data_IF_921429876037
#
_entry.id   IF_921429876037
#
_cell.length_a   1.000
_cell.length_b   1.000
_cell.length_c   1.000
_cell.angle_alpha   90.00
_cell.angle_beta   90.00
_cell.angle_gamma   90.00
#
_symmetry.space_group_name_H-M   'P 1'
#
loop_
_entity.id
_entity.type
_entity.pdbx_description
1 polymer ?
#
# COMPACT_ATOMS: atom_id res chain seq x y z
N UNK A 1 8.56 3.30 -5.07
CA UNK A 1 7.35 1.79 -4.42
C UNK A 1 6.46 1.81 -5.37
N UNK A 2 6.12 0.53 -5.91
CA UNK A 2 4.76 0.45 -6.14
C UNK A 2 3.61 -0.29 -5.37
N UNK A 3 2.16 0.07 -5.82
CA UNK A 3 1.55 -1.13 -5.29
C UNK A 3 0.46 -1.74 -6.23
N UNK A 4 -0.38 -2.98 -5.97
CA UNK A 4 -1.17 -3.34 -7.09
C UNK A 4 -1.85 -3.85 -6.83
N UNK A 5 -3.22 -4.02 -7.59
CA UNK A 5 -4.41 -3.58 -7.11
C UNK A 5 -5.38 -4.93 -7.78
N UNK A 6 -4.70 -5.90 -8.44
CA UNK A 6 -5.24 -6.56 -9.45
C UNK A 6 -4.92 -6.47 -11.07
N UNK A 7 -4.58 -5.08 -11.40
CA UNK A 7 -4.31 -4.58 -12.17
C UNK A 7 -2.87 -4.10 -12.65
N UNK A 8 -2.42 -2.79 -13.37
CA UNK A 8 -1.55 -2.11 -13.58
C UNK A 8 -0.78 -1.92 -12.39
N UNK A 9 0.43 -1.60 -11.84
CA UNK A 9 1.01 -1.48 -11.16
C UNK A 9 0.78 0.32 -10.97
N UNK A 10 0.85 0.70 -9.88
CA UNK A 10 0.44 2.29 -9.49
C UNK A 10 1.31 2.72 -8.85
N UNK A 11 2.46 3.93 -8.99
CA UNK A 11 3.42 4.38 -8.59
C UNK A 11 2.68 5.37 -6.68
N UNK A 12 3.42 5.15 -5.71
CA UNK A 12 2.97 5.79 -4.42
C UNK A 12 4.26 5.62 -3.80
N UNK A 13 4.14 6.15 -2.78
CA UNK A 13 5.16 6.96 -1.87
C UNK A 13 4.77 6.20 -0.15
N UNK A 14 6.10 5.52 0.21
CA UNK A 14 6.01 5.27 1.67
C UNK A 14 6.43 6.49 2.56
N UNK A 15 5.53 6.66 3.54
CA UNK A 15 5.26 7.71 4.51
C UNK A 15 5.97 7.52 5.56
N UNK A 16 5.61 6.13 5.92
CA UNK A 16 6.37 5.46 7.10
C UNK A 16 5.81 3.99 6.76
N UNK A 17 6.81 2.62 7.66
CA UNK A 17 7.29 1.64 7.47
C UNK A 17 7.22 1.61 9.10
N UNK A 18 6.53 0.48 9.84
CA UNK A 18 7.28 -0.58 10.77
C UNK A 18 6.69 -2.12 10.36
N UNK A 19 6.88 -2.97 11.48
CA UNK A 19 7.15 -4.43 11.18
C UNK A 19 5.70 -4.68 11.16
N UNK A 20 4.70 -4.22 11.28
CA UNK A 20 3.35 -4.88 11.00
C UNK A 20 2.62 -4.18 9.94
N UNK A 21 3.08 -2.91 9.48
CA UNK A 21 2.60 -2.22 8.51
C UNK A 21 3.34 -0.96 7.89
N UNK A 22 2.08 -0.24 6.73
CA UNK A 22 2.82 0.78 5.70
C UNK A 22 2.11 1.91 5.86
N UNK A 23 2.55 2.92 6.19
CA UNK A 23 1.59 4.62 5.66
C UNK A 23 2.16 5.02 4.44
N UNK A 24 0.95 4.95 3.75
CA UNK A 24 1.07 5.54 1.82
C UNK A 24 0.49 6.89 1.85
N UNK A 25 1.17 7.28 0.95
CA UNK A 25 0.52 8.62 0.36
C UNK A 25 -0.01 7.90 -1.04
N UNK A 26 -0.69 8.22 -1.66
CA UNK A 26 -1.53 7.65 -3.01
C UNK A 26 -2.97 8.42 -3.21
N UNK A 27 -2.43 9.07 -4.47
CA UNK A 27 -3.65 10.13 -5.15
C UNK A 27 -4.69 9.40 -5.82
N UNK A 28 -5.16 8.37 -5.68
CA UNK A 28 -6.07 7.46 -5.68
C UNK A 28 -7.71 7.45 -5.49
N UNK A 29 -8.70 7.84 -6.74
CA UNK A 29 -9.88 8.08 -5.50
C UNK A 29 -10.26 6.31 -4.79
N UNK A 30 -9.47 5.63 -5.36
CA UNK A 30 -10.52 4.33 -5.29
C UNK A 30 -9.28 3.32 -4.66
N UNK A 31 -9.28 2.71 -3.82
CA UNK A 31 -8.08 1.72 -3.12
C UNK A 31 -9.45 0.52 -2.35
N UNK A 32 -8.60 -0.74 -3.17
CA UNK A 32 -9.42 -1.87 -2.52
C UNK A 32 -8.48 -2.40 -0.78
N UNK A 33 -9.80 -3.37 -0.28
CA UNK A 33 -9.82 -3.30 1.11
C UNK A 33 -8.41 -4.17 1.07
N UNK A 34 -7.88 -4.51 0.03
CA UNK A 34 -6.67 -5.41 0.22
C UNK A 34 -5.91 -5.15 -1.01
N UNK A 35 -4.62 -5.34 -0.98
CA UNK A 35 -3.69 -5.26 -2.18
C UNK A 35 -2.80 -5.53 -1.84
N UNK A 36 -1.81 -5.37 -3.04
CA UNK A 36 -0.05 -5.89 -2.82
C UNK A 36 0.96 -4.58 -3.28
N UNK A 37 2.09 -4.50 -2.23
CA UNK A 37 2.44 -3.56 -2.38
C UNK A 37 4.05 -3.95 -2.93
N UNK A 38 4.54 -3.21 -3.91
CA UNK A 38 5.78 -3.89 -4.54
C UNK A 38 6.80 -2.90 -3.91
N UNK A 39 7.86 -3.23 -2.87
CA UNK A 39 8.99 -2.78 -3.30
C UNK A 39 10.10 -3.11 -4.10
N UNK A 40 10.78 -1.68 -3.76
CA UNK A 40 11.96 -1.49 -4.97
C UNK A 40 13.19 -2.81 -4.77
N UNK A 41 13.49 -2.95 -3.68
CA UNK A 41 14.14 -4.23 -3.11
C UNK A 41 13.80 -5.17 -2.18
N UNK A 42 12.33 -5.97 -2.47
CA UNK A 42 12.17 -6.58 -1.57
C UNK A 42 10.55 -7.48 -2.66
N UNK A 43 10.74 -8.60 -1.86
CA UNK A 43 9.42 -8.89 -2.35
C UNK A 43 8.28 -8.54 -2.55
N UNK A 44 7.39 -8.64 -3.21
CA UNK A 44 5.91 -7.98 -3.03
C UNK A 44 5.10 -8.53 -1.93
N UNK A 45 4.42 -7.66 -1.16
CA UNK A 45 3.74 -8.02 0.31
C UNK A 45 2.23 -8.11 0.14
N UNK A 46 1.48 -8.97 0.81
CA UNK A 46 0.44 -8.78 0.60
C UNK A 46 -0.31 -7.71 1.85
N UNK A 47 -1.05 -6.44 1.56
CA UNK A 47 -1.78 -5.82 2.52
C UNK A 47 -3.36 -5.53 2.48
N UNK A 48 -3.61 -5.02 4.00
CA UNK A 48 -5.11 -4.72 4.10
C UNK A 48 -5.25 -3.43 4.86
N UNK A 49 -5.98 -2.60 4.14
CA UNK A 49 -6.57 -1.54 4.34
C UNK A 49 -7.13 -1.31 5.78
N UNK A 50 -6.26 -0.33 6.62
CA UNK A 50 -6.33 -0.03 8.04
C UNK A 50 -7.45 1.25 7.83
N UNK A 51 -6.78 1.78 7.30
CA UNK A 51 -7.97 3.44 7.37
C UNK A 51 -7.61 4.09 6.48
N UNK A 52 -8.12 5.11 5.87
CA UNK A 52 -7.66 6.05 4.84
C UNK A 52 -8.27 7.69 5.38
N UNK A 53 -7.19 8.80 5.14
CA UNK A 53 -7.70 9.86 5.12
C UNK A 53 -7.28 10.89 3.98
N UNK A 54 -8.33 11.24 3.23
CA UNK A 54 -7.41 12.08 1.71
C UNK A 54 -6.72 11.21 1.18
N UNK A 55 -5.28 11.51 0.56
CA UNK A 55 -4.24 10.76 0.08
C UNK A 55 -3.46 9.78 0.67
N UNK A 56 -3.65 9.76 2.07
CA UNK A 56 -2.90 8.87 3.01
C UNK A 56 -3.72 7.47 3.48
N UNK A 57 -2.79 6.46 3.36
CA UNK A 57 -3.87 5.55 4.27
C UNK A 57 -2.25 5.07 4.57
N UNK A 58 -2.96 3.91 5.81
CA UNK A 58 -2.58 2.56 6.56
C UNK A 58 -2.83 1.44 6.25
N UNK A 59 -1.76 0.68 5.69
CA UNK A 59 -2.22 -0.74 5.75
C UNK A 59 -1.74 -1.74 6.59
N UNK A 60 -1.78 -3.09 7.11
CA UNK A 60 -1.37 -3.62 7.53
C UNK A 60 -0.57 -4.72 6.83
N UNK A 61 0.30 -5.51 6.91
CA UNK A 61 0.73 -6.65 6.53
C UNK A 61 0.17 -7.70 6.90
N UNK A 62 -0.11 -8.68 5.32
CA UNK A 62 -0.95 -9.98 6.08
C UNK A 62 -0.12 -11.20 5.81
N UNK A 63 1.39 -11.22 5.77
CA UNK A 63 2.17 -11.89 5.29
C UNK A 63 3.42 -12.23 5.74
#
# INVERSE_FOLDING_TARGET
MQFATGGLPRDCMISDMSDGGVKIIAEYPEIPSEFTVIFSEGRPRQCRLAWRIGCELGAQFLD
#
